data_IF_874147307587
#
_entry.id   IF_874147307587
#
_cell.length_a   1.000
_cell.length_b   1.000
_cell.length_c   1.000
_cell.angle_alpha   90.00
_cell.angle_beta   90.00
_cell.angle_gamma   90.00
#
_symmetry.space_group_name_H-M   'P 1'
#
loop_
_entity.id
_entity.type
_entity.pdbx_description
1 polymer ?
#
# COMPACT_ATOMS: atom_id res chain seq x y z
N UNK A 1 -6.19 -3.07 -12.03
CA UNK A 1 -4.91 -2.93 -10.99
C UNK A 1 -3.21 -3.44 -11.24
N UNK A 2 -2.24 -2.93 -10.96
CA UNK A 2 -1.07 -3.18 -11.53
C UNK A 2 -0.30 -4.46 -10.56
N UNK A 3 -0.13 -5.27 -10.43
CA UNK A 3 0.49 -6.42 -10.40
C UNK A 3 1.57 -5.92 -9.46
N UNK A 4 1.80 -6.17 -8.41
CA UNK A 4 3.10 -6.70 -7.35
C UNK A 4 4.68 -6.67 -7.88
N UNK A 5 4.87 -6.16 -8.95
CA UNK A 5 6.08 -6.88 -9.92
C UNK A 5 6.37 -5.52 -10.86
N UNK A 6 7.85 -5.53 -10.61
CA UNK A 6 8.35 -4.56 -11.53
C UNK A 6 10.41 -5.00 -12.21
N UNK A 7 10.70 -4.64 -12.36
CA UNK A 7 12.34 -5.10 -12.90
C UNK A 7 12.97 -4.45 -10.78
N UNK A 8 12.46 -3.59 -10.90
CA UNK A 8 13.45 -3.28 -9.72
C UNK A 8 12.96 -4.30 -8.37
N UNK A 9 11.83 -4.68 -8.25
CA UNK A 9 11.04 -5.92 -7.35
C UNK A 9 11.69 -7.21 -7.58
N UNK A 10 11.58 -7.38 -8.88
CA UNK A 10 12.56 -8.80 -9.42
C UNK A 10 14.40 -8.95 -9.07
N UNK A 11 14.59 -7.85 -9.13
CA UNK A 11 16.07 -7.40 -8.43
C UNK A 11 15.96 -7.51 -6.34
N UNK A 12 15.05 -7.03 -6.59
CA UNK A 12 15.19 -6.95 -4.71
C UNK A 12 14.91 -8.54 -4.17
N UNK A 13 13.80 -9.13 -4.81
CA UNK A 13 13.23 -10.34 -4.87
C UNK A 13 15.02 -11.26 -4.81
N UNK A 14 15.68 -10.67 -6.22
CA UNK A 14 16.79 -11.75 -6.00
C UNK A 14 17.86 -11.57 -5.00
N UNK A 15 18.08 -10.58 -4.49
CA UNK A 15 18.95 -10.17 -3.42
C UNK A 15 19.32 -11.16 -2.06
N UNK A 16 17.60 -11.44 -1.86
CA UNK A 16 17.81 -12.98 -0.65
C UNK A 16 18.51 -14.00 -0.59
N UNK A 17 18.69 -13.95 -2.43
CA UNK A 17 19.28 -15.52 -2.42
C UNK A 17 21.36 -15.51 -2.66
N UNK A 18 21.70 -14.24 -2.55
CA UNK A 18 22.96 -14.04 -3.01
C UNK A 18 23.37 -14.84 -1.54
N UNK A 19 24.85 -15.37 -1.94
CA UNK A 19 25.75 -16.03 -1.37
C UNK A 19 25.75 -17.25 -0.63
N UNK A 20 24.29 -17.80 -1.59
CA UNK A 20 24.29 -19.12 -0.92
C UNK A 20 22.90 -19.06 0.08
N UNK A 21 22.29 -18.03 0.23
CA UNK A 21 21.50 -17.68 1.31
C UNK A 21 20.14 -18.16 0.79
N UNK A 22 18.86 -18.04 1.42
CA UNK A 22 17.46 -18.40 0.77
C UNK A 22 16.79 -19.25 0.36
N UNK A 23 16.26 -19.81 -0.44
CA UNK A 23 15.17 -20.83 -0.52
C UNK A 23 16.14 -21.72 -1.40
N UNK A 24 15.73 -23.11 -1.13
CA UNK A 24 16.43 -24.11 -2.00
C UNK A 24 16.31 -24.06 -3.50
N UNK A 25 16.79 -24.69 -4.08
CA UNK A 25 16.33 -24.76 -5.72
C UNK A 25 15.32 -25.21 -6.32
N UNK A 26 14.53 -26.43 -5.31
CA UNK A 26 13.22 -27.02 -5.55
C UNK A 26 12.34 -26.30 -5.03
N UNK A 27 12.22 -25.25 -4.05
CA UNK A 27 10.71 -24.48 -3.44
C UNK A 27 10.66 -23.27 -4.65
N UNK A 28 12.32 -22.90 -5.41
CA UNK A 28 11.56 -21.93 -6.15
C UNK A 28 11.30 -22.45 -7.47
N UNK A 29 11.39 -23.53 -7.67
CA UNK A 29 10.94 -24.48 -8.82
C UNK A 29 9.26 -24.15 -8.97
N UNK A 30 8.91 -24.93 -7.22
CA UNK A 30 7.50 -24.93 -6.73
C UNK A 30 6.86 -23.46 -7.07
N UNK A 31 7.85 -22.41 -6.55
CA UNK A 31 7.26 -21.26 -7.14
C UNK A 31 6.50 -20.69 -8.53
N UNK A 32 7.98 -21.36 -8.84
CA UNK A 32 7.68 -21.04 -10.50
C UNK A 32 6.33 -21.70 -11.21
N UNK A 33 6.46 -22.76 -10.97
CA UNK A 33 5.12 -23.43 -11.59
C UNK A 33 4.03 -23.13 -10.72
N UNK A 34 3.69 -22.38 -9.76
CA UNK A 34 2.33 -21.93 -9.64
C UNK A 34 2.18 -20.83 -10.12
N UNK A 35 3.21 -19.85 -10.26
CA UNK A 35 3.33 -18.57 -11.48
C UNK A 35 2.80 -19.03 -12.87
N UNK A 36 2.95 -20.12 -13.23
CA UNK A 36 2.67 -20.88 -14.49
C UNK A 36 3.62 -20.00 -15.24
N UNK A 37 5.05 -20.03 -14.94
CA UNK A 37 6.12 -19.65 -15.43
C UNK A 37 7.23 -20.57 -15.42
N UNK A 38 7.18 -21.95 -15.62
CA UNK A 38 7.82 -23.00 -15.22
C UNK A 38 9.03 -22.73 -16.61
N UNK A 39 8.38 -23.16 -17.41
CA UNK A 39 8.71 -22.71 -19.15
C UNK A 39 10.14 -21.48 -19.42
N UNK A 40 9.75 -20.90 -18.22
CA UNK A 40 10.88 -19.66 -18.02
C UNK A 40 12.02 -20.09 -17.39
N UNK A 41 12.26 -20.96 -16.35
CA UNK A 41 12.79 -21.24 -15.83
C UNK A 41 14.16 -21.93 -16.09
N UNK A 42 15.12 -21.33 -16.62
CA UNK A 42 16.33 -22.24 -17.20
C UNK A 42 17.12 -23.05 -16.04
N UNK A 43 16.87 -23.53 -15.30
CA UNK A 43 17.29 -24.38 -14.26
C UNK A 43 17.91 -25.69 -14.71
N UNK A 44 18.65 -26.59 -14.82
CA UNK A 44 19.03 -27.92 -14.81
C UNK A 44 18.98 -28.37 -13.81
N UNK A 45 18.91 -29.44 -13.41
CA UNK A 45 19.06 -30.42 -12.29
C UNK A 45 20.27 -31.06 -11.82
N UNK A 46 20.44 -31.24 -13.24
CA UNK A 46 22.02 -31.97 -13.50
C UNK A 46 22.89 -31.33 -13.36
N UNK A 47 23.23 -30.23 -13.92
CA UNK A 47 24.26 -29.79 -13.93
C UNK A 47 24.13 -28.46 -12.60
N UNK A 48 23.30 -28.08 -11.88
CA UNK A 48 23.00 -27.37 -10.59
C UNK A 48 22.85 -25.93 -11.14
N UNK A 49 22.83 -25.77 -12.51
CA UNK A 49 23.15 -24.00 -13.11
C UNK A 49 21.68 -23.79 -14.27
N UNK A 50 21.58 -22.47 -13.72
CA UNK A 50 22.32 -21.26 -13.02
C UNK A 50 21.89 -21.15 -11.82
N UNK A 51 22.55 -19.96 -11.14
CA UNK A 51 21.96 -20.04 -10.08
C UNK A 51 20.72 -18.92 -9.65
N UNK A 52 20.67 -19.41 -8.04
CA UNK A 52 19.20 -18.72 -7.56
C UNK A 52 18.97 -17.25 -8.08
N UNK A 53 19.70 -16.48 -8.28
CA UNK A 53 19.73 -15.05 -8.41
C UNK A 53 19.01 -15.23 -10.03
N UNK A 54 19.93 -15.67 -10.80
CA UNK A 54 20.10 -15.83 -12.20
C UNK A 54 18.86 -16.42 -12.90
N UNK A 55 18.32 -17.16 -11.88
CA UNK A 55 16.59 -17.49 -12.33
C UNK A 55 15.59 -17.07 -11.78
N UNK A 56 15.75 -16.34 -10.71
CA UNK A 56 14.83 -15.35 -10.07
C UNK A 56 14.31 -14.03 -11.23
N UNK A 57 15.60 -13.71 -11.98
CA UNK A 57 15.53 -12.86 -12.64
C UNK A 57 15.14 -13.43 -14.25
N UNK A 58 15.57 -14.33 -14.59
CA UNK A 58 14.77 -15.38 -15.37
C UNK A 58 13.46 -15.01 -15.69
N UNK A 59 12.84 -15.77 -14.44
CA UNK A 59 11.27 -16.34 -14.17
C UNK A 59 10.45 -14.67 -13.95
N UNK A 60 11.22 -13.83 -13.20
CA UNK A 60 10.75 -12.90 -13.20
C UNK A 60 10.11 -12.16 -14.52
N UNK A 61 11.30 -11.49 -14.90
CA UNK A 61 11.26 -10.80 -16.33
C UNK A 61 9.96 -11.96 -17.00
N UNK A 62 9.78 -12.68 -17.21
CA UNK A 62 9.08 -14.00 -17.62
C UNK A 62 7.54 -13.83 -17.37
N UNK A 63 7.11 -13.36 -15.78
CA UNK A 63 6.20 -13.42 -15.51
C UNK A 63 5.75 -11.50 -15.14
N UNK A 64 6.58 -10.73 -15.52
CA UNK A 64 6.12 -9.16 -15.95
C UNK A 64 5.28 -9.02 -17.13
N UNK A 65 5.70 -10.57 -18.20
CA UNK A 65 5.07 -10.33 -19.52
C UNK A 65 3.41 -10.89 -19.45
N UNK A 66 3.22 -11.31 -18.72
CA UNK A 66 2.71 -12.91 -18.51
C UNK A 66 1.46 -12.09 -17.49
N UNK A 67 -0.25 -11.95 -18.10
CA UNK A 67 -1.01 -11.84 -17.33
C UNK A 67 -1.06 -12.78 -15.74
N UNK A 68 -1.63 -12.09 -14.93
CA UNK A 68 -1.57 -12.80 -13.69
C UNK A 68 -0.83 -13.74 -12.65
N UNK A 69 0.46 -13.35 -13.40
CA UNK A 69 1.64 -14.01 -13.04
C UNK A 69 2.85 -13.57 -11.88
N UNK A 70 2.57 -12.11 -12.24
CA UNK A 70 3.54 -11.40 -11.09
C UNK A 70 3.20 -11.28 -10.29
N UNK A 71 1.96 -11.51 -9.71
CA UNK A 71 1.59 -11.83 -8.38
C UNK A 71 1.73 -12.52 -7.55
N UNK A 72 1.68 -13.76 -8.44
CA UNK A 72 1.83 -14.98 -7.69
C UNK A 72 3.35 -15.60 -7.00
N UNK A 73 4.06 -14.28 -8.75
CA UNK A 73 5.64 -14.91 -8.55
C UNK A 73 6.01 -14.51 -6.89
N UNK A 74 5.67 -12.76 -6.87
CA UNK A 74 6.05 -11.84 -6.04
C UNK A 74 5.76 -12.55 -4.98
N UNK A 75 4.34 -12.92 -4.37
CA UNK A 75 3.71 -13.34 -3.07
C UNK A 75 4.60 -14.72 -2.84
N UNK A 76 4.95 -15.88 -4.19
CA UNK A 76 5.31 -16.61 -4.22
C UNK A 76 6.95 -17.00 -3.80
N UNK A 77 7.44 -16.14 -3.52
CA UNK A 77 9.28 -16.10 -3.66
C UNK A 77 8.77 -15.16 -1.82
N UNK A 78 7.94 -14.19 -1.32
CA UNK A 78 8.08 -13.86 -0.13
C UNK A 78 7.31 -14.92 0.54
N UNK A 79 6.75 -15.89 0.57
CA UNK A 79 6.47 -16.73 1.37
C UNK A 79 7.52 -17.74 1.47
N UNK A 80 8.12 -18.09 0.58
CA UNK A 80 9.70 -18.61 1.14
C UNK A 80 10.63 -17.61 1.72
N UNK A 81 10.51 -16.65 1.77
CA UNK A 81 11.33 -15.87 2.89
C UNK A 81 10.60 -15.85 4.18
N UNK A 82 9.35 -15.47 4.72
CA UNK A 82 8.73 -16.07 5.64
C UNK A 82 8.97 -16.97 6.14
N UNK A 83 8.97 -18.42 5.42
CA UNK A 83 9.29 -19.94 6.01
C UNK A 83 10.63 -19.60 6.26
N UNK A 84 11.56 -18.83 5.74
CA UNK A 84 13.06 -18.72 5.81
C UNK A 84 13.19 -18.37 6.73
N UNK A 85 12.08 -17.65 7.87
CA UNK A 85 12.05 -16.52 9.15
C UNK A 85 13.15 -15.37 8.54
N UNK A 86 12.94 -14.74 7.54
CA UNK A 86 13.54 -13.69 6.95
C UNK A 86 13.14 -12.54 7.86
N UNK A 87 12.03 -12.45 8.12
CA UNK A 87 11.17 -11.46 8.82
C UNK A 87 10.88 -11.51 10.03
N UNK A 88 11.39 -12.52 11.12
CA UNK A 88 11.47 -12.99 11.94
C UNK A 88 12.86 -12.93 12.32
N UNK A 89 13.34 -14.00 13.05
CA UNK A 89 15.01 -14.20 14.14
C UNK A 89 15.66 -13.27 13.18
N UNK A 90 15.85 -14.29 11.75
CA UNK A 90 16.97 -13.68 10.45
C UNK A 90 16.83 -12.20 10.14
N UNK A 91 16.03 -10.97 10.26
CA UNK A 91 15.55 -10.39 9.99
C UNK A 91 17.30 -9.40 10.26
N UNK A 92 17.62 -9.41 10.81
CA UNK A 92 18.96 -8.33 10.94
C UNK A 92 19.86 -8.57 9.64
N UNK A 93 20.18 -9.89 9.29
CA UNK A 93 20.73 -10.24 8.36
C UNK A 93 20.16 -9.77 7.11
N UNK A 94 18.81 -9.50 6.64
CA UNK A 94 18.21 -9.22 5.54
C UNK A 94 17.66 -7.56 5.92
N UNK A 95 18.15 -7.13 6.59
CA UNK A 95 17.40 -5.96 6.68
C UNK A 95 17.40 -4.91 5.94
N UNK A 96 18.54 -4.52 4.93
CA UNK A 96 19.04 -3.95 4.00
C UNK A 96 18.13 -4.39 2.40
N UNK A 97 18.07 -5.70 2.55
CA UNK A 97 17.27 -6.07 1.75
C UNK A 97 15.39 -6.12 1.44
N UNK A 98 15.32 -6.14 2.41
CA UNK A 98 14.06 -5.81 3.21
C UNK A 98 13.44 -4.24 2.85
N UNK A 99 14.57 -3.53 3.05
CA UNK A 99 14.59 -2.03 2.92
C UNK A 99 13.95 -2.19 1.63
N UNK A 100 14.68 -2.45 0.42
CA UNK A 100 15.09 -2.32 -0.89
C UNK A 100 13.92 -2.85 -1.75
N UNK A 101 13.40 -3.98 -0.79
CA UNK A 101 12.00 -4.47 -1.40
C UNK A 101 11.36 -4.14 -1.25
N UNK A 102 10.93 -3.61 0.20
CA UNK A 102 9.59 -2.26 0.73
C UNK A 102 9.79 -1.19 -0.24
N UNK A 103 11.00 -0.90 -0.37
CA UNK A 103 11.19 1.18 -1.74
C UNK A 103 10.63 0.60 -2.98
N UNK A 104 10.98 -0.70 -3.48
CA UNK A 104 9.82 -1.05 -4.69
C UNK A 104 9.02 -1.45 -4.48
N UNK A 105 8.28 -2.05 -3.74
CA UNK A 105 7.08 -2.38 -3.63
C UNK A 105 6.26 -1.26 -3.64
N UNK A 106 6.59 -0.15 -2.96
CA UNK A 106 6.01 1.02 -2.72
C UNK A 106 5.42 1.83 -4.26
N UNK A 107 6.83 1.81 -4.54
CA UNK A 107 6.77 2.58 -5.90
C UNK A 107 5.54 1.51 -7.11
N UNK A 108 5.28 0.85 -6.93
CA UNK A 108 4.33 -0.17 -7.65
C UNK A 108 2.92 -0.07 -7.02
N UNK A 109 2.76 0.78 -6.07
CA UNK A 109 1.35 0.74 -4.97
C UNK A 109 1.35 -0.02 -4.37
N UNK A 110 1.83 -0.88 -3.73
CA UNK A 110 2.17 -2.06 -2.69
C UNK A 110 2.75 -2.34 -1.73
N UNK A 111 2.48 -2.86 -0.48
CA UNK A 111 3.04 -2.34 0.94
C UNK A 111 3.16 -3.96 1.45
N UNK A 112 4.79 -4.20 2.10
CA UNK A 112 4.97 -5.46 2.78
C UNK A 112 4.71 -4.55 4.15
N UNK A 113 4.21 -5.73 5.02
CA UNK A 113 4.10 -5.70 6.18
C UNK A 113 5.42 -6.32 7.25
N UNK A 114 5.74 -6.01 8.41
CA UNK A 114 6.80 -6.29 9.03
C UNK A 114 6.78 -7.94 9.21
N UNK A 115 5.67 -8.69 9.33
CA UNK A 115 5.44 -9.94 9.30
C UNK A 115 5.71 -11.03 7.66
N UNK A 116 5.79 -9.64 6.69
CA UNK A 116 6.45 -10.20 4.99
C UNK A 116 4.85 -10.17 4.93
N UNK A 117 3.89 -10.20 4.57
CA UNK A 117 3.09 -10.39 4.12
C UNK A 117 2.86 -8.81 3.10
N UNK A 118 2.43 -9.37 1.91
CA UNK A 118 2.03 -8.22 0.69
C UNK A 118 0.19 -7.92 0.83
N UNK A 119 0.36 -6.29 1.27
CA UNK A 119 -1.02 -5.99 1.03
C UNK A 119 -1.31 -4.45 -0.04
N UNK A 120 -2.16 -4.67 -0.42
CA UNK A 120 -2.47 -3.19 -0.85
C UNK A 120 -1.99 -2.30 -0.02
N UNK A 121 -1.35 -1.05 -0.18
CA UNK A 121 -1.36 -0.10 0.81
C UNK A 121 -2.95 0.33 1.96
N UNK A 122 -2.72 -0.34 2.83
CA UNK A 122 -3.44 -0.15 4.30
C UNK A 122 -3.33 1.47 4.43
N UNK A 123 -3.95 1.85 5.01
CA UNK A 123 -4.34 3.35 5.79
C UNK A 123 -2.45 3.46 6.61
N UNK A 124 -1.88 4.74 6.00
CA UNK A 124 -0.61 4.82 6.33
C UNK A 124 -0.86 5.24 8.23
N UNK A 125 -0.19 4.61 8.98
CA UNK A 125 0.13 4.67 10.19
C UNK A 125 0.75 6.12 10.35
N UNK A 126 -0.24 7.38 10.79
CA UNK A 126 0.11 8.57 11.40
C UNK A 126 0.81 8.71 12.42
N UNK A 127 0.94 7.27 13.06
CA UNK A 127 1.48 7.56 14.39
C UNK A 127 2.98 7.38 14.50
N UNK A 128 3.53 6.59 13.24
CA UNK A 128 5.10 6.56 13.20
C UNK A 128 5.16 7.58 12.30
N UNK A 129 4.34 8.09 11.19
CA UNK A 129 5.15 9.13 10.03
C UNK A 129 4.99 10.60 9.93
N UNK A 130 3.59 10.99 10.60
CA UNK A 130 3.44 12.61 10.73
C UNK A 130 3.22 13.20 9.35
N UNK A 131 3.51 14.51 9.66
CA UNK A 131 3.65 15.20 8.04
C UNK A 131 4.31 14.43 6.72
N UNK A 132 5.64 14.20 7.01
CA UNK A 132 6.23 13.33 5.95
C UNK A 132 4.61 12.17 5.14
N UNK A 133 4.33 11.42 6.03
CA UNK A 133 3.41 10.50 6.13
C UNK A 133 2.27 11.35 5.11
N UNK A 134 2.19 12.18 4.79
CA UNK A 134 0.77 13.79 4.32
C UNK A 134 1.62 13.92 3.14
N UNK A 135 2.48 13.99 3.15
CA UNK A 135 3.27 14.38 2.00
C UNK A 135 3.09 13.17 0.72
N UNK A 136 3.71 12.09 1.48
CA UNK A 136 3.83 10.82 0.74
C UNK A 136 2.01 10.86 -0.39
N UNK A 137 0.90 10.97 0.23
CA UNK A 137 -0.17 10.82 0.10
C UNK A 137 -0.96 11.62 -1.01
N UNK A 138 -0.21 13.13 -0.77
CA UNK A 138 -0.43 14.22 -1.83
C UNK A 138 0.50 13.68 -3.21
N UNK A 139 1.46 13.20 -3.12
CA UNK A 139 2.44 13.00 -3.93
C UNK A 139 1.68 11.68 -4.58
N UNK A 140 1.02 10.79 -4.34
CA UNK A 140 0.37 9.25 -4.89
C UNK A 140 -0.92 9.94 -5.60
N UNK A 141 -1.67 11.29 -5.27
CA UNK A 141 -2.42 11.97 -5.78
C UNK A 141 -1.77 12.91 -6.85
N UNK A 142 -0.88 13.28 -7.10
CA UNK A 142 -0.22 13.73 -8.18
C UNK A 142 0.13 12.71 -9.26
N UNK A 143 0.77 11.75 -8.98
CA UNK A 143 1.40 10.82 -10.47
C UNK A 143 0.29 9.64 -10.30
N UNK A 144 -0.93 9.50 -10.20
CA UNK A 144 -1.84 8.39 -10.33
C UNK A 144 -3.08 8.99 -11.21
N UNK A 145 -2.65 8.50 -12.65
CA UNK A 145 -4.02 9.37 -13.82
C UNK A 145 -4.65 8.05 -14.43
N UNK A 146 -4.41 6.90 -13.89
CA UNK A 146 -5.02 5.26 -14.34
C UNK A 146 -6.03 4.75 -13.50
N UNK A 147 -5.75 5.09 -12.41
CA UNK A 147 -6.87 4.04 -11.70
C UNK A 147 -8.08 4.93 -10.48
N UNK A 148 -8.92 5.15 -11.30
CA UNK A 148 -10.01 6.02 -9.94
C UNK A 148 -10.11 5.25 -9.11
N UNK A 149 -10.35 4.49 -8.76
CA UNK A 149 -10.99 3.63 -7.61
C UNK A 149 -9.48 4.29 -6.85
N UNK A 150 -8.36 4.08 -7.15
CA UNK A 150 -7.21 4.04 -6.04
C UNK A 150 -6.70 5.43 -5.54
N UNK A 151 -6.97 6.37 -6.61
CA UNK A 151 -7.16 7.75 -6.28
C UNK A 151 -8.24 7.89 -5.87
N UNK A 152 -9.84 7.35 -5.18
CA UNK A 152 -10.69 8.18 -4.38
C UNK A 152 -10.10 7.55 -3.14
N UNK A 153 -9.54 6.41 -3.15
CA UNK A 153 -9.10 5.92 -2.16
C UNK A 153 -7.79 6.46 -1.40
N UNK A 154 -7.22 6.86 -1.91
CA UNK A 154 -5.60 7.80 -1.68
C UNK A 154 -6.73 9.17 -1.01
N UNK A 155 -7.52 9.99 -1.63
CA UNK A 155 -8.46 10.98 -1.29
C UNK A 155 -8.79 11.35 0.01
N UNK A 156 -9.77 9.68 -0.03
CA UNK A 156 -9.98 9.74 1.43
C UNK A 156 -8.89 9.51 2.04
N UNK A 157 -8.07 8.73 2.59
CA UNK A 157 -7.35 8.83 3.48
C UNK A 157 -6.38 9.81 3.77
N UNK A 158 -5.76 10.56 2.48
CA UNK A 158 -5.60 12.31 2.66
C UNK A 158 -5.99 12.97 3.95
N UNK A 159 -7.58 13.14 3.51
CA UNK A 159 -8.39 13.92 4.02
C UNK A 159 -8.76 13.53 5.34
N UNK A 160 -8.53 11.95 5.99
CA UNK A 160 -8.69 11.49 7.30
C UNK A 160 -7.11 11.52 7.65
N UNK A 161 -6.02 11.60 7.08
CA UNK A 161 -5.02 11.78 7.44
C UNK A 161 -4.76 13.27 7.80
N UNK A 162 -5.34 14.29 7.33
CA UNK A 162 -5.22 16.00 7.73
C UNK A 162 -5.79 15.78 9.31
N UNK A 163 -7.22 15.35 8.93
CA UNK A 163 -7.93 15.33 9.94
C UNK A 163 -7.04 14.94 11.42
N UNK A 164 -6.69 13.53 11.49
CA UNK A 164 -6.09 13.12 12.37
C UNK A 164 -5.07 13.76 13.09
N UNK A 165 -4.26 14.20 11.94
CA UNK A 165 -3.22 15.16 12.82
C UNK A 165 -3.88 16.58 13.08
N UNK A 166 -4.74 17.15 12.88
CA UNK A 166 -5.39 18.35 13.47
C UNK A 166 -5.83 18.01 14.79
N UNK A 167 -6.75 16.52 14.99
CA UNK A 167 -7.13 16.10 16.07
C UNK A 167 -6.19 16.20 17.16
N UNK A 168 -4.56 15.39 16.69
CA UNK A 168 -3.12 15.09 17.25
C UNK A 168 -3.03 16.61 18.07
N UNK A 169 -2.97 17.34 16.68
CA UNK A 169 -1.86 18.69 17.51
C UNK A 169 -3.17 19.38 18.38
N UNK A 170 -4.55 19.59 18.30
CA UNK A 170 -5.54 19.51 19.80
C UNK A 170 -5.90 18.92 20.95
N UNK A 171 -4.88 18.15 21.04
CA UNK A 171 -4.82 16.80 21.83
C UNK A 171 -6.17 15.90 22.23
N UNK A 172 -6.82 15.99 20.68
CA UNK A 172 -8.22 15.15 20.69
C UNK A 172 -7.61 13.72 20.22
N UNK A 173 -8.13 12.39 21.04
CA UNK A 173 -7.49 11.02 20.42
C UNK A 173 -8.95 10.31 20.00
N UNK A 174 -9.01 10.11 18.67
CA UNK A 174 -10.16 10.07 18.39
C UNK A 174 -10.00 7.88 18.37
N UNK A 175 -10.74 7.27 19.08
CA UNK A 175 -10.45 5.93 19.25
C UNK A 175 -10.04 5.01 18.28
N UNK A 176 -9.43 4.21 18.57
CA UNK A 176 -8.81 3.32 17.37
C UNK A 176 -9.99 2.94 15.88
N UNK A 177 -10.89 2.66 16.11
CA UNK A 177 -12.20 2.02 15.30
C UNK A 177 -12.95 3.57 15.28
N UNK A 178 -12.72 4.52 15.23
CA UNK A 178 -13.55 6.05 14.85
C UNK A 178 -13.71 5.86 13.12
N UNK A 179 -14.83 6.14 13.53
CA UNK A 179 -15.59 6.17 11.52
C UNK A 179 -14.59 7.14 11.20
N UNK A 180 -14.74 7.17 9.79
CA UNK A 180 -14.65 8.46 8.97
C UNK A 180 -15.12 9.97 9.15
N UNK A 181 -16.35 9.79 9.48
CA UNK A 181 -17.48 10.72 9.78
C UNK A 181 -17.36 11.06 10.92
N UNK A 182 -17.01 10.50 12.59
CA UNK A 182 -16.78 10.39 13.10
C UNK A 182 -15.45 11.51 14.00
N UNK A 183 -14.13 11.22 12.86
CA UNK A 183 -12.96 11.48 12.79
C UNK A 183 -12.93 12.92 12.23
N UNK A 184 -14.31 13.14 10.77
CA UNK A 184 -14.45 14.59 10.12
C UNK A 184 -15.28 15.82 11.55
N UNK A 185 -16.13 15.31 12.29
CA UNK A 185 -17.47 15.89 13.00
C UNK A 185 -16.24 16.59 13.74
N UNK A 186 -15.30 15.68 14.69
CA UNK A 186 -14.51 15.81 15.34
C UNK A 186 -13.43 17.24 15.06
N UNK A 187 -12.85 16.70 13.97
CA UNK A 187 -12.26 17.99 13.34
C UNK A 187 -12.52 19.05 13.06
N UNK A 188 -13.96 19.23 12.23
CA UNK A 188 -14.60 20.70 12.05
C UNK A 188 -15.22 21.44 13.79
N UNK A 189 -14.95 20.36 14.92
CA UNK A 189 -15.23 20.96 15.74
C UNK A 189 -13.95 21.66 16.87
N UNK A 190 -13.40 20.79 16.61
CA UNK A 190 -11.66 21.75 17.17
C UNK A 190 -11.85 23.13 15.89
N UNK A 191 -11.61 22.96 15.16
CA UNK A 191 -11.56 24.26 13.82
C UNK A 191 -12.59 25.17 14.64
N UNK A 192 -13.77 24.90 14.99
CA UNK A 192 -14.91 25.97 14.92
C UNK A 192 -15.54 25.97 13.65
N UNK A 193 -15.06 24.87 12.91
CA UNK A 193 -16.06 25.31 11.64
C UNK A 193 -17.16 24.32 11.88
N UNK A 194 -18.55 24.27 12.72
CA UNK A 194 -19.74 23.96 12.98
C UNK A 194 -20.71 24.59 12.25
N UNK A 195 -21.07 24.42 11.15
CA UNK A 195 -22.52 24.80 10.17
C UNK A 195 -23.67 25.64 11.16
N UNK A 196 -23.66 24.60 12.44
CA UNK A 196 -24.99 25.25 13.65
C UNK A 196 -24.02 26.34 14.44
N UNK A 197 -23.19 26.56 14.45
CA UNK A 197 -22.26 27.62 15.08
C UNK A 197 -22.55 28.98 14.49
N UNK A 198 -22.75 29.25 13.32
CA UNK A 198 -22.65 30.37 12.51
C UNK A 198 -23.91 31.17 12.74
N UNK A 199 -23.41 32.78 13.12
CA UNK A 199 -24.65 33.64 13.07
C UNK A 199 -25.31 34.01 11.37
N UNK A 200 -25.92 33.39 11.25
CA UNK A 200 -26.63 33.75 10.16
C UNK A 200 -26.78 35.02 9.92
N UNK A 201 -27.23 36.33 10.46
CA UNK A 201 -27.76 37.45 11.00
C UNK A 201 -26.71 38.48 10.70
N UNK A 202 -25.31 38.35 11.24
CA UNK A 202 -23.79 38.71 10.46
C UNK A 202 -23.98 38.77 8.78
N UNK A 203 -23.51 39.59 8.01
CA UNK A 203 -23.02 40.26 6.85
C UNK A 203 -21.79 39.20 6.65
N UNK A 204 -22.15 38.26 5.69
CA UNK A 204 -21.91 36.44 5.17
C UNK A 204 -21.97 35.42 5.93
N UNK A 205 -22.95 35.41 7.04
CA UNK A 205 -22.92 34.36 7.76
C UNK A 205 -23.75 33.24 7.26
N UNK A 206 -25.19 33.90 6.20
CA UNK A 206 -25.62 32.81 5.40
C UNK A 206 -24.22 31.56 4.52
N UNK A 207 -23.43 32.79 3.82
CA UNK A 207 -22.41 32.18 2.78
C UNK A 207 -21.21 31.21 3.79
N UNK A 208 -21.45 31.79 5.40
CA UNK A 208 -19.84 30.77 5.95
C UNK A 208 -20.64 29.38 6.63
N UNK A 209 -22.07 29.51 6.85
CA UNK A 209 -22.90 28.73 6.86
C UNK A 209 -23.02 27.00 5.92
N UNK A 210 -23.23 27.68 5.05
CA UNK A 210 -23.01 27.26 3.32
C UNK A 210 -21.62 26.60 2.88
N UNK A 211 -20.93 27.32 3.32
CA UNK A 211 -19.49 26.83 3.18
C UNK A 211 -19.17 25.42 4.25
N UNK A 212 -19.15 25.81 5.50
CA UNK A 212 -18.84 24.65 6.40
C UNK A 212 -19.73 22.94 5.92
N UNK A 213 -20.92 23.58 5.59
CA UNK A 213 -21.89 22.46 5.59
C UNK A 213 -21.35 21.86 4.41
N UNK A 214 -21.24 22.60 3.64
CA UNK A 214 -20.93 22.17 1.89
C UNK A 214 -19.35 21.38 1.97
N UNK A 215 -17.89 21.87 2.96
CA UNK A 215 -17.13 21.01 3.24
C UNK A 215 -17.25 19.58 3.74
N UNK A 216 -18.35 19.95 4.92
CA UNK A 216 -18.43 18.43 5.39
C UNK A 216 -19.00 17.23 4.63
N UNK A 217 -19.95 17.78 3.61
CA UNK A 217 -20.58 17.07 3.03
C UNK A 217 -19.85 16.45 1.62
N UNK A 218 -19.10 17.11 1.16
CA UNK A 218 -18.14 16.95 0.05
C UNK A 218 -17.16 15.98 0.74
N UNK A 219 -16.54 16.14 1.80
CA UNK A 219 -15.76 14.54 2.15
C UNK A 219 -16.55 13.68 2.64
N UNK A 220 -17.91 13.97 3.11
CA UNK A 220 -18.74 12.48 3.55
C UNK A 220 -19.19 12.09 1.86
N UNK A 221 -19.11 12.79 1.07
CA UNK A 221 -19.71 12.45 -0.20
C UNK A 221 -18.65 11.36 -1.14
N UNK A 222 -17.04 11.95 -0.25
CA UNK A 222 -15.94 11.35 -0.88
C UNK A 222 -15.48 9.90 -0.73
N UNK A 223 -16.25 9.77 1.06
CA UNK A 223 -16.37 7.92 1.52
C UNK A 223 -17.30 7.53 1.20
N UNK A 224 -18.69 8.05 0.79
CA UNK A 224 -19.47 7.48 0.09
C UNK A 224 -18.74 6.88 -1.47
N UNK A 225 -18.25 7.56 -2.15
CA UNK A 225 -18.12 7.63 -3.23
C UNK A 225 -16.58 5.69 -3.40
N UNK A 226 -15.78 6.53 -2.52
CA UNK A 226 -15.26 5.27 -2.13
C UNK A 226 -15.89 4.19 -1.49
N UNK A 227 -16.93 3.71 -1.12
CA UNK A 227 -17.21 2.98 -0.54
C UNK A 227 -18.46 2.36 -1.77
N UNK A 228 -18.38 3.02 -2.87
CA UNK A 228 -19.17 3.03 -3.66
C UNK A 228 -18.61 1.98 -5.33
N UNK A 229 -17.64 2.65 -4.93
CA UNK A 229 -16.71 2.58 -6.44
C UNK A 229 -15.32 1.83 -5.87
N UNK A 230 -14.77 2.23 -4.62
CA UNK A 230 -13.57 1.54 -3.93
C UNK A 230 -13.00 -0.45 -4.06
N UNK A 231 -12.34 -0.65 -4.46
CA UNK A 231 -12.22 -1.99 -4.53
C UNK A 231 -11.82 -2.82 -2.98
N UNK A 232 -12.25 -1.95 -2.25
CA UNK A 232 -12.33 -2.74 -0.59
C UNK A 232 -13.63 -3.50 0.00
N UNK A 233 -14.53 -4.30 -0.59
CA UNK A 233 -16.19 -4.38 -0.78
C UNK A 233 -16.05 -6.17 -1.69
N UNK A 234 -15.37 -6.09 -2.03
CA UNK A 234 -15.44 -7.38 -3.36
C UNK A 234 -16.74 -7.39 -3.77
N UNK A 235 -16.94 -6.31 -4.41
CA UNK A 235 -18.50 -5.70 -5.47
C UNK A 235 -17.49 -5.21 -6.86
N UNK A 236 -17.32 -6.53 -7.51
CA UNK A 236 -17.62 -6.53 -8.49
C UNK A 236 -18.73 -5.66 -9.45
N UNK A 237 -17.82 -4.80 -10.13
CA UNK A 237 -18.68 -4.24 -11.68
C UNK A 237 -17.82 -4.93 -13.18
#
# INVERSE_FOLDING_TARGET
>A
MGEPISNGIIGALANFTQGGSGPEHRKLTQVFASCGCSDADPFDEITRTPNKVERIIAVGRAALRRPNAGRKFTEGLIDQFRISNVFGSERQFYENSIKILTDELKHVGWSLTSDGHLQLPDKIDLETGGRPALEEQINRLRRNEEDPGALLGTAKDTIESACKLVLKDNHRYPGANASFSAILAQTFEVLDMKAGGVDTEQPGGKSLRTIYSSSQKIAGEINNLRNAQGSGHGRTL
#
